data_IF_966947845878
#
_entry.id   IF_966947845878
#
_cell.length_a   1.000
_cell.length_b   1.000
_cell.length_c   1.000
_cell.angle_alpha   90.00
_cell.angle_beta   90.00
_cell.angle_gamma   90.00
#
_symmetry.space_group_name_H-M   'P 1'
#
loop_
_entity.id
_entity.type
_entity.pdbx_description
1 polymer ?
#
# COMPACT_ATOMS: atom_id res chain seq x y z
N UNK A 1 -1.69 -28.83 11.06
CA UNK A 1 -1.79 -28.13 9.61
C UNK A 1 -2.00 -26.78 10.23
N UNK A 2 -2.31 -25.95 10.80
CA UNK A 2 -2.83 -24.42 11.39
C UNK A 2 -1.73 -23.57 11.74
N UNK A 3 -0.56 -23.54 11.01
CA UNK A 3 0.38 -22.26 11.20
C UNK A 3 0.72 -21.69 9.82
N UNK A 4 0.13 -22.14 8.66
CA UNK A 4 0.53 -21.75 7.32
C UNK A 4 -0.23 -20.19 7.08
N UNK A 5 -1.15 -20.15 8.01
CA UNK A 5 -2.20 -19.02 7.73
C UNK A 5 -1.17 -17.67 8.53
N UNK A 6 -1.17 -18.06 9.92
CA UNK A 6 -0.47 -16.79 10.62
C UNK A 6 1.03 -16.50 9.86
N UNK A 7 1.85 -17.28 9.49
CA UNK A 7 2.96 -17.04 8.65
C UNK A 7 3.02 -16.08 7.46
N UNK A 8 1.59 -16.50 6.69
CA UNK A 8 1.50 -15.53 5.41
C UNK A 8 0.98 -14.07 6.09
N UNK A 9 -0.24 -14.20 6.77
CA UNK A 9 0.30 -13.05 7.99
C UNK A 9 1.13 -12.02 8.77
N UNK A 10 1.99 -12.78 8.97
CA UNK A 10 2.89 -12.20 9.54
C UNK A 10 4.32 -11.42 8.54
N UNK A 11 3.84 -12.72 7.36
CA UNK A 11 4.74 -12.01 6.06
C UNK A 11 4.28 -10.09 5.16
N UNK A 12 3.06 -10.72 5.07
CA UNK A 12 2.14 -9.93 4.99
C UNK A 12 2.01 -8.09 5.68
N UNK A 13 2.52 -8.42 7.28
CA UNK A 13 2.37 -7.56 7.96
C UNK A 13 4.42 -7.14 8.44
N UNK A 14 5.24 -7.93 7.83
CA UNK A 14 6.50 -7.53 7.82
C UNK A 14 6.56 -6.17 7.59
N UNK A 15 7.17 -5.15 8.88
CA UNK A 15 7.33 -4.14 8.43
C UNK A 15 7.86 -3.58 7.52
N UNK A 16 9.17 -4.60 7.16
CA UNK A 16 10.70 -3.55 6.14
C UNK A 16 9.67 -4.10 4.62
N UNK A 17 8.73 -4.74 4.40
CA UNK A 17 8.00 -4.70 3.27
C UNK A 17 7.21 -3.86 2.87
N UNK A 18 6.78 -3.23 3.62
CA UNK A 18 5.63 -2.01 3.95
C UNK A 18 6.81 -0.88 3.53
N UNK A 19 7.85 -0.64 4.66
CA UNK A 19 8.08 0.68 4.20
C UNK A 19 9.30 0.85 2.97
N UNK A 20 9.47 -0.29 2.46
CA UNK A 20 10.19 -0.48 0.92
C UNK A 20 8.93 0.16 0.11
N UNK A 21 7.46 -0.12 -0.18
CA UNK A 21 6.39 0.42 -0.93
C UNK A 21 6.11 1.59 -0.83
N UNK A 22 6.95 2.53 0.70
CA UNK A 22 6.48 4.04 0.81
C UNK A 22 6.42 4.53 -0.71
N UNK A 23 7.59 4.83 -1.34
CA UNK A 23 7.45 5.26 -2.69
C UNK A 23 6.38 5.01 -3.48
N UNK A 24 6.07 3.77 -3.98
CA UNK A 24 5.26 3.43 -5.09
C UNK A 24 4.04 4.00 -4.27
N UNK A 25 3.65 3.67 -2.84
CA UNK A 25 2.39 4.52 -2.38
C UNK A 25 1.78 5.96 -3.04
N UNK A 26 3.03 7.12 -2.70
CA UNK A 26 3.39 8.21 -3.17
C UNK A 26 3.03 8.11 -4.74
N UNK A 27 3.66 7.36 -5.71
CA UNK A 27 3.60 7.18 -7.05
C UNK A 27 2.26 6.64 -7.75
N UNK A 28 1.41 5.69 -6.58
CA UNK A 28 0.05 5.47 -6.99
C UNK A 28 -1.19 6.43 -6.61
N UNK A 29 -0.28 7.17 -5.81
CA UNK A 29 -1.34 8.37 -5.59
C UNK A 29 -1.24 9.34 -6.37
N UNK A 30 0.03 10.07 -7.05
CA UNK A 30 0.54 10.51 -7.97
C UNK A 30 -0.39 10.37 -9.05
N UNK A 31 -0.49 9.13 -9.54
CA UNK A 31 -0.92 9.24 -10.64
C UNK A 31 -2.80 8.47 -10.94
N UNK A 32 -3.26 8.11 -9.72
CA UNK A 32 -4.47 7.73 -9.32
C UNK A 32 -5.30 9.61 -9.71
N UNK A 33 -4.67 10.31 -8.87
CA UNK A 33 -4.28 11.58 -8.61
C UNK A 33 -4.92 12.49 -10.58
N UNK A 34 -3.93 12.32 -11.04
CA UNK A 34 -3.77 12.45 -12.57
C UNK A 34 -4.88 12.13 -13.23
N UNK A 35 -5.80 10.85 -12.78
CA UNK A 35 -6.74 9.90 -13.34
C UNK A 35 -6.08 9.07 -13.89
N UNK A 36 -4.63 8.64 -14.18
CA UNK A 36 -4.16 7.90 -15.32
C UNK A 36 -4.35 6.80 -14.56
N UNK A 37 -4.12 6.34 -13.54
CA UNK A 37 -4.49 5.01 -12.80
C UNK A 37 -6.11 4.24 -12.13
N UNK A 38 -6.62 3.41 -12.76
CA UNK A 38 -7.83 3.83 -12.76
C UNK A 38 -8.43 2.77 -12.10
N UNK A 39 -8.60 3.46 -10.42
CA UNK A 39 -8.76 2.47 -9.15
C UNK A 39 -10.44 3.21 -8.84
N UNK A 40 -10.66 2.58 -7.54
CA UNK A 40 -12.19 3.43 -7.09
C UNK A 40 -11.60 4.05 -5.75
N UNK A 41 -11.90 5.39 -5.54
CA UNK A 41 -11.52 6.25 -4.82
C UNK A 41 -11.48 5.43 -3.27
N UNK A 42 -12.54 4.92 -3.50
CA UNK A 42 -12.51 4.20 -2.08
C UNK A 42 -11.44 3.32 -1.51
N UNK A 43 -11.08 2.33 -2.13
CA UNK A 43 -9.96 1.89 -2.00
C UNK A 43 -8.42 2.32 -2.18
N UNK A 44 -8.28 3.19 -2.37
CA UNK A 44 -7.18 4.49 -1.77
C UNK A 44 -7.29 5.04 -0.43
N UNK A 45 -8.68 5.76 -0.38
CA UNK A 45 -8.88 6.78 0.38
C UNK A 45 -8.57 6.14 2.19
N UNK A 46 -9.80 4.81 2.17
CA UNK A 46 -9.73 4.53 3.13
C UNK A 46 -8.32 3.81 4.18
N UNK A 47 -8.05 3.07 2.69
CA UNK A 47 -6.51 2.51 3.53
C UNK A 47 -5.50 3.47 4.38
N UNK A 48 -5.55 4.90 3.73
CA UNK A 48 -4.96 5.83 3.52
C UNK A 48 -5.28 6.53 5.22
N UNK A 49 -6.63 6.56 5.00
CA UNK A 49 -6.72 7.15 6.59
C UNK A 49 -5.96 6.45 7.62
N UNK A 50 -6.71 5.37 7.39
CA UNK A 50 -6.40 4.51 8.25
C UNK A 50 -4.54 4.45 9.15
N UNK A 51 -3.89 4.79 7.67
CA UNK A 51 -2.57 5.41 7.90
C UNK A 51 -2.51 6.72 8.75
N UNK A 52 -2.75 7.64 7.91
CA UNK A 52 -2.81 9.18 8.38
C UNK A 52 -3.09 9.50 9.84
N UNK A 53 -4.24 8.52 10.48
CA UNK A 53 -5.05 8.46 11.88
C UNK A 53 -4.27 8.13 13.04
N UNK A 54 -2.88 7.44 12.12
CA UNK A 54 -1.77 6.93 13.43
C UNK A 54 -0.46 8.04 13.49
N UNK A 55 0.43 9.05 12.58
CA UNK A 55 0.55 10.05 12.08
C UNK A 55 0.34 11.33 12.75
N UNK A 56 -1.09 11.26 13.12
CA UNK A 56 -1.98 12.52 13.78
C UNK A 56 -2.95 12.10 14.52
N UNK A 57 -3.16 11.23 15.41
CA UNK A 57 -4.33 10.84 16.51
C UNK A 57 -4.56 12.08 17.25
N UNK A 58 -3.38 13.00 17.38
CA UNK A 58 -3.93 14.04 18.17
C UNK A 58 -4.91 15.47 17.64
N UNK A 59 -5.12 15.52 16.31
CA UNK A 59 -5.33 16.52 15.94
C UNK A 59 -6.81 16.50 15.93
N UNK A 60 -7.65 15.39 16.50
CA UNK A 60 -9.15 15.32 16.03
C UNK A 60 -9.63 15.06 17.44
N UNK A 61 -9.00 15.41 18.45
CA UNK A 61 -9.59 15.39 19.62
C UNK A 61 -9.28 16.24 20.65
N UNK A 62 -10.41 17.57 20.56
CA UNK A 62 -10.13 18.49 21.90
C UNK A 62 -10.31 18.04 23.24
N UNK A 63 -8.59 18.08 23.65
CA UNK A 63 -7.99 18.22 25.12
C UNK A 63 -8.64 17.10 26.09
N UNK A 64 -9.71 16.38 26.15
CA UNK A 64 -10.56 15.77 27.28
C UNK A 64 -10.48 14.38 27.19
N UNK A 65 -10.12 13.36 25.92
CA UNK A 65 -10.53 11.90 25.97
C UNK A 65 -9.25 11.36 26.57
N UNK A 66 -9.58 10.87 28.03
CA UNK A 66 -9.19 9.66 28.40
C UNK A 66 -7.59 8.98 28.13
N UNK A 67 -6.98 8.61 29.34
CA UNK A 67 -5.52 8.44 29.14
C UNK A 67 -4.93 6.73 29.08
N UNK A 68 -5.96 6.44 28.85
CA UNK A 68 -5.09 4.55 29.04
C UNK A 68 -6.04 3.73 27.87
N UNK A 69 -6.82 3.91 27.14
CA UNK A 69 -7.83 3.09 26.22
C UNK A 69 -6.95 2.93 24.64
N UNK A 70 -6.45 3.97 24.55
CA UNK A 70 -6.08 3.85 22.66
C UNK A 70 -5.70 2.54 21.90
N UNK A 71 -4.11 2.52 22.63
CA UNK A 71 -3.67 1.91 22.38
C UNK A 71 -3.77 0.52 21.44
N UNK A 72 -4.44 -0.19 21.98
CA UNK A 72 -5.07 -1.47 21.09
C UNK A 72 -5.88 -1.44 20.10
N UNK A 73 -6.66 -0.37 20.41
CA UNK A 73 -7.59 -0.17 19.11
C UNK A 73 -6.62 0.34 17.27
N UNK A 74 -5.75 0.93 17.98
CA UNK A 74 -4.72 1.51 16.63
C UNK A 74 -4.03 0.28 16.04
N UNK A 75 -3.62 -0.79 16.74
CA UNK A 75 -2.99 -2.01 16.31
C UNK A 75 -3.90 -2.55 15.31
N UNK A 76 -5.20 -2.94 16.28
CA UNK A 76 -6.22 -3.54 15.03
C UNK A 76 -6.74 -3.30 13.99
N UNK A 77 -6.55 -1.55 13.85
CA UNK A 77 -6.88 -0.61 12.77
C UNK A 77 -5.67 -0.68 11.69
N UNK A 78 -4.63 -0.70 12.23
CA UNK A 78 -3.46 -1.33 10.99
C UNK A 78 -3.22 -2.26 10.71
N UNK A 79 -3.93 -3.57 11.34
CA UNK A 79 -3.89 -5.00 10.65
C UNK A 79 -4.87 -5.26 9.74
N UNK A 80 -6.01 -4.32 9.72
CA UNK A 80 -6.74 -4.51 8.62
C UNK A 80 -6.34 -3.60 7.52
N UNK A 81 -6.10 -2.15 7.64
CA UNK A 81 -5.21 -1.51 6.33
C UNK A 81 -4.48 -1.49 5.90
N UNK A 82 -2.87 -1.79 6.64
CA UNK A 82 -2.12 -2.42 5.79
C UNK A 82 -1.96 -3.53 4.50
N UNK A 83 -2.92 -4.60 5.26
CA UNK A 83 -2.94 -5.52 4.12
C UNK A 83 -3.39 -4.77 2.61
N UNK A 84 -4.62 -4.33 3.34
CA UNK A 84 -5.67 -3.71 1.84
C UNK A 84 -4.68 -2.82 0.84
N UNK A 85 -3.75 -1.78 1.63
CA UNK A 85 -3.02 -0.86 1.11
C UNK A 85 -1.89 -1.41 0.32
N UNK A 86 -1.15 -2.69 0.80
CA UNK A 86 0.06 -3.42 -0.12
C UNK A 86 -0.33 -4.29 -0.95
N UNK A 87 -1.61 -4.80 -1.17
CA UNK A 87 -2.81 -5.07 -2.17
C UNK A 87 -2.55 -3.97 -3.19
N UNK A 88 -3.49 -3.06 -2.78
CA UNK A 88 -3.66 -2.09 -3.82
C UNK A 88 -2.56 -1.47 -4.28
N UNK A 89 -1.13 -0.98 -4.14
CA UNK A 89 0.00 -0.99 -4.19
C UNK A 89 0.56 -2.38 -5.51
N UNK A 90 0.17 -3.40 -5.12
CA UNK A 90 0.72 -4.18 -5.91
C UNK A 90 -0.18 -4.52 -7.24
N UNK A 91 -1.59 -3.95 -7.03
CA UNK A 91 -1.94 -3.82 -8.51
C UNK A 91 -1.49 -3.05 -9.23
N UNK A 92 -1.21 -1.80 -8.66
CA UNK A 92 -0.78 -0.49 -9.17
C UNK A 92 0.72 -0.59 -9.95
N UNK A 93 1.83 -1.33 -9.17
CA UNK A 93 3.01 -2.13 -9.99
C UNK A 93 2.78 -2.95 -11.09
N UNK A 94 1.76 -3.63 -11.00
CA UNK A 94 1.59 -4.78 -12.50
C UNK A 94 1.19 -3.80 -13.41
N UNK A 95 0.12 -2.96 -13.04
CA UNK A 95 -0.80 -1.64 -13.96
C UNK A 95 0.66 -0.94 -14.57
N UNK A 96 1.36 0.11 -13.68
CA UNK A 96 2.46 0.60 -14.50
C UNK A 96 3.61 -0.21 -15.40
N UNK A 97 3.99 -1.28 -15.03
CA UNK A 97 4.53 -2.15 -15.72
C UNK A 97 3.37 -2.90 -16.65
N UNK A 98 2.99 -2.93 -17.08
CA UNK A 98 1.90 -2.94 -18.63
C UNK A 98 2.04 -1.86 -19.12
N UNK A 99 1.87 -0.43 -18.45
CA UNK A 99 1.84 0.67 -19.24
C UNK A 99 3.32 0.99 -19.76
N UNK A 100 3.73 0.57 -18.92
CA UNK A 100 5.83 0.77 -19.28
C UNK A 100 5.76 0.21 -20.61
N UNK A 101 5.38 -1.51 -20.73
CA UNK A 101 5.61 -2.30 -21.89
C UNK A 101 4.94 -1.51 -22.99
N UNK A 102 3.31 -1.16 -22.86
CA UNK A 102 2.50 -0.22 -23.96
C UNK A 102 3.12 0.63 -24.34
N UNK A 103 3.82 1.56 -23.88
CA UNK A 103 4.47 2.76 -24.09
C UNK A 103 6.05 2.93 -24.77
N UNK A 104 6.47 1.26 -25.29
CA UNK A 104 7.09 1.11 -26.11
C UNK A 104 8.55 1.40 -25.48
N UNK A 105 8.98 1.65 -24.13
CA UNK A 105 10.16 2.18 -24.04
C UNK A 105 11.18 0.58 -23.71
N UNK A 106 11.09 -0.43 -24.22
CA UNK A 106 11.35 -2.11 -24.02
C UNK A 106 12.20 -2.03 -24.91
N UNK A 107 13.20 -1.38 -25.12
CA UNK A 107 14.39 -2.02 -26.75
C UNK A 107 14.18 -3.63 -25.94
N UNK A 108 13.40 -4.34 -27.29
CA UNK A 108 13.80 -5.42 -27.13
C UNK A 108 14.80 -5.78 -27.39
N UNK A 109 15.48 -6.10 -26.25
CA UNK A 109 17.58 -6.56 -26.82
C UNK A 109 16.98 -7.78 -27.75
N UNK A 110 17.08 -7.66 -28.97
CA UNK A 110 17.19 -9.05 -29.42
C UNK A 110 18.80 -9.45 -29.72
N UNK A 111 18.54 -10.30 -28.35
CA UNK A 111 19.29 -11.58 -28.52
C UNK A 111 19.98 -11.81 -29.50
N UNK A 112 20.69 -11.38 -30.43
CA UNK A 112 20.95 -12.49 -31.88
C UNK A 112 21.70 -13.25 -30.73
N UNK A 113 21.38 -14.46 -31.20
CA UNK A 113 22.09 -15.63 -30.80
C UNK A 113 22.78 -16.04 -31.74
N UNK A 114 24.40 -15.28 -31.33
CA UNK A 114 25.33 -15.76 -32.62
C UNK A 114 25.67 -17.04 -32.55
N UNK A 115 25.25 -18.16 -33.78
CA UNK A 115 25.13 -18.67 -34.66
C UNK A 115 26.53 -19.38 -35.07
#
# INVERSE_FOLDING_TARGET
>A
MKSSKLSLAQRAISHKGFIRKIPDIFRMIKMWRKGSYPVKSIDIILPLLGVVYIISPIDLIPEVAVPVIGVLDDIAVLSLVIPKLVKEVNKFLLWEAEQKIHSGNIKIIDVDIIK
#
